data_IF_687233499971
#
_entry.id   IF_687233499971
#
_cell.length_a   1.000
_cell.length_b   1.000
_cell.length_c   1.000
_cell.angle_alpha   90.00
_cell.angle_beta   90.00
_cell.angle_gamma   90.00
#
_symmetry.space_group_name_H-M   'P 1'
#
loop_
_entity.id
_entity.type
_entity.pdbx_description
1 polymer ?
#
# COMPACT_ATOMS: atom_id res chain seq x y z
N UNK A 1 1.96 14.67 -23.52
CA UNK A 1 1.08 13.26 -23.39
C UNK A 1 0.54 13.23 -22.49
N UNK A 2 -1.05 13.56 -21.90
CA UNK A 2 -1.51 14.12 -21.20
C UNK A 2 -2.77 13.70 -19.81
N UNK A 3 -2.19 14.12 -18.81
CA UNK A 3 -2.90 13.24 -17.57
C UNK A 3 -4.43 13.43 -17.19
N UNK A 4 -5.23 12.32 -16.93
CA UNK A 4 -7.13 13.10 -17.36
C UNK A 4 -6.86 12.55 -15.51
N UNK A 5 -7.64 13.41 -15.16
CA UNK A 5 -7.97 13.29 -13.72
C UNK A 5 -9.97 13.24 -13.85
N UNK A 6 -10.94 12.65 -13.71
CA UNK A 6 -12.08 12.70 -13.58
C UNK A 6 -12.23 12.30 -11.81
N UNK A 7 -13.46 13.63 -11.63
CA UNK A 7 -14.08 13.68 -10.88
C UNK A 7 -14.26 13.36 -9.31
N UNK A 8 -12.91 14.00 -8.02
CA UNK A 8 -12.90 13.72 -7.25
C UNK A 8 -13.53 14.75 -6.03
N UNK A 9 -14.32 14.30 -5.03
CA UNK A 9 -15.02 15.24 -4.18
C UNK A 9 -14.89 14.69 -3.10
N UNK A 10 -14.53 15.94 -2.12
CA UNK A 10 -13.89 15.73 -1.11
C UNK A 10 -14.33 16.79 -0.06
N UNK A 11 -15.11 15.80 0.58
CA UNK A 11 -15.55 16.61 2.46
C UNK A 11 -15.33 16.48 3.18
N UNK A 12 -15.22 17.85 4.10
CA UNK A 12 -14.23 18.51 5.32
C UNK A 12 -15.21 18.08 6.61
N UNK A 13 -15.48 17.47 7.14
CA UNK A 13 -16.12 17.30 7.87
C UNK A 13 -15.32 18.19 9.29
N UNK A 14 -15.69 19.02 9.69
CA UNK A 14 -15.13 19.86 11.42
C UNK A 14 -16.77 20.12 12.11
N UNK A 15 -16.49 19.32 13.26
CA UNK A 15 -17.74 19.88 14.18
C UNK A 15 -18.47 21.04 14.52
N UNK A 16 -19.60 21.30 14.21
CA UNK A 16 -20.41 22.51 14.07
C UNK A 16 -21.76 22.57 13.55
N UNK A 17 -22.80 23.16 14.74
CA UNK A 17 -24.25 22.82 14.21
C UNK A 17 -25.00 23.33 13.39
N UNK A 18 -25.97 23.18 12.54
CA UNK A 18 -26.50 22.69 11.38
C UNK A 18 -27.06 24.52 11.00
N UNK A 19 -26.36 24.39 9.98
CA UNK A 19 -26.75 25.94 9.17
C UNK A 19 -26.00 25.82 7.52
N UNK A 20 -26.68 26.34 6.41
CA UNK A 20 -26.31 25.51 5.26
C UNK A 20 -24.86 25.03 4.73
N UNK A 21 -25.09 24.03 3.85
CA UNK A 21 -23.62 23.37 3.66
C UNK A 21 -22.82 24.46 2.78
N UNK A 22 -21.43 24.66 3.51
CA UNK A 22 -20.62 25.87 2.61
C UNK A 22 -20.03 24.73 1.53
N UNK A 23 -20.28 25.24 0.13
CA UNK A 23 -19.75 24.46 -0.91
C UNK A 23 -19.29 25.18 -1.27
N UNK A 24 -18.03 24.83 -2.02
CA UNK A 24 -16.67 24.68 -3.01
C UNK A 24 -16.97 24.43 -4.70
N UNK A 25 -17.39 25.21 -5.22
CA UNK A 25 -16.90 23.91 -6.48
C UNK A 25 -15.81 24.81 -7.26
N UNK A 26 -15.37 24.16 -7.60
CA UNK A 26 -13.71 24.31 -8.75
C UNK A 26 -14.12 25.15 -9.64
N UNK A 27 -15.04 24.88 -10.26
CA UNK A 27 -15.67 25.75 -11.38
C UNK A 27 -15.52 27.70 -11.25
N UNK A 28 -16.18 27.43 -9.81
CA UNK A 28 -16.36 28.96 -9.07
C UNK A 28 -14.47 29.87 -9.23
N UNK A 29 -13.99 28.56 -9.31
CA UNK A 29 -12.15 29.21 -9.03
C UNK A 29 -11.36 29.06 -10.31
N UNK A 30 -12.04 28.99 -11.51
CA UNK A 30 -11.54 28.85 -12.74
C UNK A 30 -11.23 27.88 -13.56
N UNK A 31 -11.74 26.42 -12.78
CA UNK A 31 -10.57 25.14 -13.10
C UNK A 31 -11.60 25.12 -14.26
N UNK A 32 -11.03 24.76 -14.96
CA UNK A 32 -11.61 24.58 -16.62
C UNK A 32 -11.82 22.84 -17.08
N UNK A 33 -11.10 22.49 -16.27
CA UNK A 33 -11.51 20.73 -16.67
C UNK A 33 -12.01 19.60 -18.12
N UNK A 34 -11.14 20.42 -18.99
CA UNK A 34 -11.00 20.04 -20.27
C UNK A 34 -10.02 19.45 -20.87
N UNK A 35 -9.47 19.23 -20.38
CA UNK A 35 -8.09 18.16 -20.36
C UNK A 35 -7.15 18.75 -20.99
N UNK A 36 -6.76 20.17 -20.94
CA UNK A 36 -5.93 21.21 -22.12
C UNK A 36 -5.25 21.85 -21.19
N UNK A 37 -6.33 23.08 -20.06
CA UNK A 37 -5.48 23.93 -19.54
C UNK A 37 -5.00 23.71 -17.79
N UNK A 38 -4.31 23.86 -17.45
CA UNK A 38 -3.28 23.95 -16.04
C UNK A 38 -4.95 24.37 -15.17
N UNK A 39 -5.21 23.03 -14.63
CA UNK A 39 -6.24 23.18 -13.81
C UNK A 39 -5.58 23.25 -11.85
N UNK A 40 -4.55 23.36 -11.67
CA UNK A 40 -3.74 23.60 -10.04
C UNK A 40 -4.05 24.59 -9.72
N UNK A 41 -3.42 25.92 -9.94
CA UNK A 41 -3.60 27.34 -9.74
C UNK A 41 -5.51 26.98 -9.08
N UNK A 42 -6.53 26.94 -9.70
CA UNK A 42 -8.23 26.82 -9.25
C UNK A 42 -8.36 25.91 -8.36
N UNK A 43 -7.99 24.34 -8.46
CA UNK A 43 -8.10 23.53 -7.82
C UNK A 43 -7.28 24.15 -6.37
N UNK A 44 -6.38 24.92 -6.19
CA UNK A 44 -5.49 24.98 -4.90
C UNK A 44 -6.60 26.76 -4.32
N UNK A 45 -7.70 27.19 -5.50
CA UNK A 45 -7.68 28.55 -4.47
C UNK A 45 -8.84 28.26 -4.21
N UNK A 46 -9.64 26.58 -4.78
CA UNK A 46 -10.72 25.93 -4.02
C UNK A 46 -10.34 25.48 -2.83
N UNK A 47 -9.66 24.69 -2.43
CA UNK A 47 -9.20 24.39 -1.60
C UNK A 47 -8.90 25.10 -0.42
N UNK A 48 -8.10 26.53 -0.39
CA UNK A 48 -7.52 27.09 0.37
C UNK A 48 -8.91 27.99 0.81
N UNK A 49 -9.77 27.91 -0.24
CA UNK A 49 -10.99 28.37 0.57
C UNK A 49 -11.76 28.23 1.54
N UNK A 50 -12.15 26.54 1.04
CA UNK A 50 -12.96 25.72 1.78
C UNK A 50 -11.81 25.32 3.26
N UNK A 51 -10.44 24.81 3.52
CA UNK A 51 -10.15 25.44 4.76
C UNK A 51 -9.52 26.50 5.48
N UNK A 52 -9.93 27.91 4.92
CA UNK A 52 -10.28 28.78 5.58
C UNK A 52 -11.49 28.96 6.08
N UNK A 53 -12.81 28.07 5.68
CA UNK A 53 -13.77 28.50 6.27
C UNK A 53 -14.24 27.68 7.55
N UNK A 54 -14.87 28.31 8.60
CA UNK A 54 -15.18 27.32 10.22
C UNK A 54 -16.30 26.70 9.65
N UNK A 55 -16.18 25.08 10.35
CA UNK A 55 -17.36 24.08 10.69
C UNK A 55 -17.75 23.12 8.95
N UNK A 56 -18.54 22.18 8.67
CA UNK A 56 -18.24 21.41 7.25
C UNK A 56 -18.49 22.30 6.32
N UNK A 57 -17.30 21.51 5.82
CA UNK A 57 -17.29 22.13 4.42
C UNK A 57 -17.29 21.05 3.15
N UNK A 58 -17.71 21.49 1.96
CA UNK A 58 -17.49 20.45 0.63
C UNK A 58 -16.68 20.91 -0.39
N UNK A 59 -15.67 20.55 -0.80
CA UNK A 59 -15.09 20.87 -2.22
C UNK A 59 -15.81 19.71 -3.38
N UNK A 60 -16.13 20.52 -4.13
CA UNK A 60 -16.97 19.72 -5.48
C UNK A 60 -15.82 20.07 -6.72
N UNK A 61 -14.81 18.96 -7.38
CA UNK A 61 -14.48 18.99 -8.42
C UNK A 61 -15.72 18.15 -9.36
N UNK A 62 -16.52 19.32 -10.40
CA UNK A 62 -17.65 18.59 -11.00
C UNK A 62 -16.81 17.72 -12.15
N UNK A 63 -17.54 17.16 -12.80
CA UNK A 63 -17.23 15.86 -13.70
C UNK A 63 -16.67 17.04 -15.14
N UNK A 64 -15.42 16.68 -15.58
CA UNK A 64 -14.63 16.62 -16.17
C UNK A 64 -13.17 16.26 -16.37
N UNK A 65 -12.34 16.60 -17.33
CA UNK A 65 -11.02 16.35 -17.05
C UNK A 65 -10.05 17.09 -17.08
N UNK A 66 -9.77 17.26 -15.35
CA UNK A 66 -8.63 17.98 -14.99
C UNK A 66 -7.03 18.08 -15.38
N UNK A 67 -6.53 18.75 -15.90
CA UNK A 67 -5.15 19.29 -16.12
C UNK A 67 -4.51 19.61 -15.32
N UNK A 68 -4.42 19.30 -13.86
CA UNK A 68 -3.41 19.87 -12.86
C UNK A 68 -2.47 19.92 -12.88
N UNK A 69 -1.43 20.99 -12.62
CA UNK A 69 -0.20 21.72 -12.49
C UNK A 69 1.05 21.07 -10.91
N UNK A 70 2.36 21.23 -10.80
CA UNK A 70 3.07 21.03 -9.89
C UNK A 70 2.53 21.71 -8.86
N UNK A 71 2.20 21.23 -7.40
CA UNK A 71 0.92 22.32 -6.63
C UNK A 71 0.50 20.66 -6.15
N UNK A 72 -0.31 21.07 -5.00
CA UNK A 72 -0.90 19.87 -4.25
C UNK A 72 -2.45 19.89 -5.33
N UNK A 73 -2.41 18.31 -5.83
CA UNK A 73 -2.96 18.30 -7.17
C UNK A 73 -1.70 18.55 -8.32
N UNK A 74 -1.13 17.54 -9.09
CA UNK A 74 -0.84 17.41 -10.52
C UNK A 74 0.08 15.87 -10.86
N UNK A 75 0.17 15.13 -11.91
CA UNK A 75 1.24 14.63 -12.89
C UNK A 75 1.21 15.38 -14.32
N UNK A 76 2.32 16.23 -14.25
CA UNK A 76 3.24 16.27 -15.45
C UNK A 76 3.91 14.70 -16.06
N UNK A 77 4.28 15.53 -17.42
CA UNK A 77 5.20 14.10 -17.49
C UNK A 77 6.86 14.77 -17.20
N UNK A 78 7.33 16.00 -17.18
CA UNK A 78 8.36 16.39 -16.82
C UNK A 78 8.69 16.39 -15.53
N UNK A 79 9.80 15.69 -15.16
CA UNK A 79 10.56 15.09 -13.96
C UNK A 79 11.18 16.13 -13.17
N UNK A 80 11.23 17.39 -13.84
CA UNK A 80 12.23 18.41 -13.25
C UNK A 80 11.45 19.24 -12.43
N UNK A 81 9.86 19.38 -12.65
CA UNK A 81 8.87 20.14 -11.83
C UNK A 81 8.26 19.36 -10.93
N UNK A 82 8.71 18.13 -10.29
CA UNK A 82 8.32 17.57 -9.02
C UNK A 82 9.11 17.68 -7.77
N UNK A 83 8.33 17.89 -6.76
CA UNK A 83 8.97 17.18 -5.31
C UNK A 83 9.01 15.63 -5.32
N UNK A 84 8.77 14.93 -4.12
CA UNK A 84 8.16 13.40 -4.15
C UNK A 84 6.91 13.15 -4.19
N UNK A 85 6.30 14.14 -4.10
CA UNK A 85 4.66 13.68 -4.37
C UNK A 85 3.40 14.65 -5.26
N UNK A 86 2.64 14.43 -5.61
CA UNK A 86 1.91 15.08 -6.64
C UNK A 86 0.16 15.85 -5.82
N UNK A 87 -0.45 14.72 -5.32
CA UNK A 87 -1.88 15.19 -4.73
C UNK A 87 -1.40 14.93 -3.12
N UNK A 88 -1.30 15.67 -2.18
CA UNK A 88 -1.14 15.83 -0.56
C UNK A 88 -2.21 16.32 -0.56
N UNK A 89 -2.72 15.39 0.76
CA UNK A 89 -3.88 15.84 1.65
C UNK A 89 -2.71 15.78 3.26
N UNK A 90 -2.36 17.15 3.73
CA UNK A 90 -1.64 17.48 4.96
C UNK A 90 -2.06 17.70 5.70
N UNK A 91 -2.34 17.37 7.10
CA UNK A 91 -2.63 18.02 8.87
C UNK A 91 -3.97 18.29 8.62
N UNK A 92 -5.25 17.40 7.80
CA UNK A 92 -6.44 17.44 8.00
C UNK A 92 -6.80 16.48 9.48
N UNK A 93 -7.62 17.20 9.83
CA UNK A 93 -9.00 16.28 10.87
C UNK A 93 -10.10 16.00 10.22
N UNK A 94 -11.00 14.84 10.13
CA UNK A 94 -12.54 14.71 9.54
C UNK A 94 -12.47 14.80 8.12
N UNK A 95 -11.44 14.84 7.08
CA UNK A 95 -11.61 14.56 5.73
C UNK A 95 -12.36 13.37 5.02
N UNK A 96 -13.18 13.74 4.46
CA UNK A 96 -13.34 12.63 2.94
C UNK A 96 -13.00 12.58 1.57
N UNK A 97 -12.60 11.66 1.47
CA UNK A 97 -11.92 12.11 -0.16
C UNK A 97 -13.25 11.02 -0.77
N UNK A 98 -13.73 11.24 -1.41
CA UNK A 98 -14.54 9.90 -2.28
C UNK A 98 -15.19 10.05 -3.82
N UNK A 99 -14.86 9.10 -4.82
CA UNK A 99 -14.96 9.55 -5.74
C UNK A 99 -13.90 9.68 -6.73
N UNK A 100 -13.94 9.60 -8.29
CA UNK A 100 -13.32 9.49 -9.23
C UNK A 100 -12.33 8.71 -9.62
N UNK A 101 -11.17 9.19 -10.80
CA UNK A 101 -9.97 8.80 -11.12
C UNK A 101 -9.22 9.18 -11.42
N UNK A 102 -7.54 9.11 -10.99
CA UNK A 102 -6.38 9.46 -10.82
C UNK A 102 -5.79 9.01 -11.57
N UNK A 103 -5.64 9.68 -13.24
CA UNK A 103 -4.29 9.13 -13.77
C UNK A 103 -3.56 9.68 -13.95
N UNK A 104 -1.93 8.58 -12.99
CA UNK A 104 -0.63 9.52 -13.03
C UNK A 104 0.04 9.36 -14.00
N UNK A 105 -0.99 8.66 -15.28
CA UNK A 105 0.52 8.58 -16.61
C UNK A 105 2.19 8.01 -17.01
N UNK A 106 1.56 6.75 -15.61
CA UNK A 106 3.33 6.64 -15.56
C UNK A 106 4.18 6.02 -16.19
N UNK A 107 3.27 5.44 -17.62
CA UNK A 107 4.51 5.09 -18.25
C UNK A 107 5.90 5.83 -18.58
N UNK A 108 5.29 7.21 -19.33
CA UNK A 108 6.40 7.91 -19.54
C UNK A 108 7.54 8.16 -18.50
N UNK A 109 7.49 7.95 -16.97
CA UNK A 109 8.13 8.03 -15.95
C UNK A 109 8.69 6.92 -15.72
N UNK A 110 8.12 5.49 -15.81
CA UNK A 110 8.75 4.47 -14.94
C UNK A 110 10.30 3.83 -16.09
N UNK A 111 10.70 4.81 -17.15
CA UNK A 111 11.92 3.75 -17.65
C UNK A 111 13.14 4.68 -16.48
N UNK A 112 12.49 6.16 -16.07
CA UNK A 112 13.52 6.85 -15.26
C UNK A 112 13.81 5.86 -13.66
N UNK A 113 12.58 5.00 -13.38
CA UNK A 113 12.92 4.72 -12.07
C UNK A 113 14.09 3.47 -12.11
N UNK A 114 15.26 3.94 -11.15
CA UNK A 114 16.20 3.24 -10.79
C UNK A 114 16.16 2.68 -9.41
N UNK A 115 15.58 2.72 -8.47
CA UNK A 115 14.83 1.66 -7.33
C UNK A 115 15.30 0.63 -7.57
N UNK A 116 14.77 -0.19 -8.78
CA UNK A 116 14.79 -1.85 -8.80
C UNK A 116 16.13 -2.10 -8.69
N UNK A 117 17.11 -1.29 -9.31
CA UNK A 117 18.81 -1.72 -9.64
C UNK A 117 19.65 -1.01 -8.87
N UNK A 118 19.76 0.32 -7.95
CA UNK A 118 19.93 0.71 -7.13
C UNK A 118 19.37 1.44 -5.82
N UNK A 119 20.34 1.15 -4.79
CA UNK A 119 19.88 1.53 -3.69
C UNK A 119 19.87 2.57 -3.11
N UNK A 120 20.89 3.85 -3.50
CA UNK A 120 20.28 5.11 -3.55
C UNK A 120 19.76 5.43 -4.41
N UNK A 121 18.82 5.48 -5.18
CA UNK A 121 17.56 5.44 -5.96
C UNK A 121 17.01 7.08 -5.70
N UNK A 122 16.80 7.85 -6.87
CA UNK A 122 15.83 8.95 -6.25
C UNK A 122 14.08 8.34 -7.04
N UNK A 123 13.24 7.93 -5.88
CA UNK A 123 12.12 7.85 -6.16
C UNK A 123 11.53 8.60 -6.87
N UNK A 124 10.35 7.86 -7.97
CA UNK A 124 9.50 8.95 -8.58
C UNK A 124 7.99 9.30 -7.94
N UNK A 125 7.44 10.13 -8.41
CA UNK A 125 5.96 10.50 -7.30
C UNK A 125 5.17 9.70 -7.05
N UNK A 126 4.58 9.44 -5.92
CA UNK A 126 3.93 8.82 -5.05
C UNK A 126 2.14 10.11 -5.97
N UNK A 127 1.04 8.78 -6.22
CA UNK A 127 0.06 9.35 -6.55
C UNK A 127 -0.49 10.47 -5.90
N UNK A 128 -1.03 9.92 -4.54
CA UNK A 128 -1.71 10.29 -3.23
C UNK A 128 -1.12 10.24 -2.29
N UNK A 129 -0.74 10.88 -1.23
CA UNK A 129 -0.16 11.08 0.04
C UNK A 129 -1.32 11.47 1.02
N UNK A 130 -1.64 11.03 1.73
CA UNK A 130 -2.18 11.24 3.27
C UNK A 130 -1.06 11.38 4.81
N UNK A 131 -0.70 12.50 4.72
CA UNK A 131 -0.11 12.94 5.49
C UNK A 131 -0.33 13.54 6.65
N UNK A 132 -0.56 13.05 8.16
CA UNK A 132 -0.18 13.97 9.56
C UNK A 132 -2.04 14.17 9.74
N UNK A 133 -2.70 13.08 8.77
CA UNK A 133 -4.16 13.19 9.04
C UNK A 133 -4.71 12.34 10.31
N UNK A 134 -6.21 12.97 10.65
CA UNK A 134 -6.69 12.02 11.55
C UNK A 134 -8.36 12.12 11.41
N UNK A 135 -8.67 11.16 11.46
CA UNK A 135 -10.71 10.39 11.14
C UNK A 135 -10.37 10.53 9.78
N UNK A 136 -9.88 10.50 8.82
CA UNK A 136 -10.01 10.26 7.52
C UNK A 136 -10.67 9.03 6.48
N UNK A 137 -11.52 9.68 5.77
CA UNK A 137 -12.63 8.47 5.29
C UNK A 137 -11.56 8.58 3.48
N UNK A 138 -11.37 7.80 2.94
CA UNK A 138 -11.49 7.68 0.91
C UNK A 138 -12.76 6.80 0.69
N UNK A 139 -13.28 6.79 -0.33
CA UNK A 139 -14.46 5.96 -1.09
C UNK A 139 -14.40 5.77 -2.12
N UNK A 140 -14.39 4.66 -2.94
CA UNK A 140 -15.00 4.98 -4.50
C UNK A 140 -13.92 5.37 -5.33
N UNK A 141 -12.62 5.76 -5.01
CA UNK A 141 -11.25 6.00 -6.07
C UNK A 141 -11.51 5.23 -6.46
N UNK A 142 -10.89 5.82 -7.96
CA UNK A 142 -10.04 5.32 -8.89
C UNK A 142 -8.61 5.09 -9.18
N UNK A 143 -7.63 4.82 -8.91
CA UNK A 143 -6.43 5.11 -9.55
C UNK A 143 -6.03 4.38 -10.81
N UNK A 144 -4.95 5.34 -11.33
CA UNK A 144 -4.60 4.45 -12.46
C UNK A 144 -3.38 4.93 -12.53
N UNK A 145 -2.34 3.90 -13.37
CA UNK A 145 -1.02 3.86 -13.87
C UNK A 145 -0.21 5.36 -12.95
N UNK A 146 0.39 5.08 -11.86
CA UNK A 146 1.06 5.93 -10.80
C UNK A 146 2.16 6.10 -11.24
N UNK A 147 3.38 6.69 -11.35
CA UNK A 147 4.67 6.57 -11.59
C UNK A 147 5.41 6.15 -10.95
N UNK A 148 4.98 5.86 -9.14
CA UNK A 148 5.69 4.87 -8.20
C UNK A 148 4.24 4.64 -7.58
N UNK A 149 4.35 4.55 -6.26
CA UNK A 149 3.20 4.37 -5.22
C UNK A 149 1.83 4.66 -6.16
N UNK A 150 0.95 3.87 -5.82
CA UNK A 150 -0.55 5.02 -6.11
C UNK A 150 -1.21 5.89 -4.60
N UNK A 151 -1.05 5.42 -3.49
CA UNK A 151 -1.57 5.79 -2.06
C UNK A 151 -0.14 5.62 -1.17
N UNK A 152 -0.15 6.61 -0.59
CA UNK A 152 0.84 6.35 0.64
C UNK A 152 -0.10 6.95 1.64
N UNK A 153 0.18 6.23 3.06
CA UNK A 153 -0.02 6.77 4.24
C UNK A 153 0.98 6.70 5.15
N UNK A 154 1.12 8.10 5.68
CA UNK A 154 2.37 8.62 5.97
C UNK A 154 1.66 9.71 7.69
N UNK A 155 1.84 8.70 8.96
CA UNK A 155 1.99 9.36 10.28
C UNK A 155 0.76 9.98 10.36
N UNK A 156 -0.42 8.73 9.88
CA UNK A 156 -1.90 9.16 9.81
C UNK A 156 -2.49 8.24 10.69
N UNK A 157 -3.91 8.66 11.58
CA UNK A 157 -4.45 8.13 13.16
C UNK A 157 -6.01 7.94 12.41
N UNK A 158 -6.54 6.96 12.32
CA UNK A 158 -8.17 6.69 12.23
C UNK A 158 -8.45 6.65 10.87
N UNK A 159 -7.70 5.81 9.88
CA UNK A 159 -8.09 6.57 8.18
C UNK A 159 -8.72 5.13 7.71
N UNK A 160 -10.32 5.21 7.09
CA UNK A 160 -10.75 4.41 6.33
C UNK A 160 -10.84 3.97 5.36
N UNK A 161 -10.14 3.01 4.31
CA UNK A 161 -10.34 3.03 3.16
C UNK A 161 -11.83 1.89 2.49
N UNK A 162 -12.39 2.08 1.06
CA UNK A 162 -12.83 1.23 1.06
C UNK A 162 -13.69 1.21 -0.64
N UNK A 163 -13.82 0.54 -1.18
CA UNK A 163 -14.75 0.76 -2.59
C UNK A 163 -13.63 1.22 -3.54
N UNK A 164 -12.18 1.20 -3.31
CA UNK A 164 -11.20 1.34 -4.54
C UNK A 164 -11.09 0.52 -5.18
N UNK A 165 -10.40 0.96 -6.53
CA UNK A 165 -10.38 0.37 -8.08
C UNK A 165 -8.82 0.75 -8.23
N UNK A 166 -7.58 -0.15 -7.85
CA UNK A 166 -6.38 0.42 -8.22
C UNK A 166 -6.14 -0.47 -9.30
N UNK A 167 -5.16 0.14 -10.31
CA UNK A 167 -4.63 -0.40 -11.66
C UNK A 167 -3.41 0.34 -12.11
N UNK A 168 -2.77 -0.61 -12.00
CA UNK A 168 -1.82 -0.51 -13.31
C UNK A 168 -0.57 -1.85 -13.84
N UNK A 169 0.07 -1.85 -14.90
CA UNK A 169 0.44 -3.44 -15.51
C UNK A 169 1.20 -3.63 -14.62
N UNK A 170 1.04 -4.89 -14.70
CA UNK A 170 1.98 -6.13 -13.85
C UNK A 170 3.27 -5.74 -14.16
N UNK A 171 3.66 -4.99 -15.15
CA UNK A 171 5.65 -5.19 -15.53
C UNK A 171 5.54 -3.42 -15.00
N UNK A 172 4.92 -2.87 -14.18
CA UNK A 172 5.14 -1.47 -13.96
C UNK A 172 6.05 -1.05 -12.67
N UNK A 173 7.21 -0.79 -12.42
CA UNK A 173 8.04 -1.16 -10.95
C UNK A 173 7.80 0.13 -10.44
N UNK A 174 7.77 -0.58 -9.11
CA UNK A 174 7.36 -0.32 -7.78
C UNK A 174 5.79 0.60 -8.08
N UNK A 175 5.00 0.05 -8.01
CA UNK A 175 3.79 0.91 -8.40
C UNK A 175 3.03 -0.07 -7.61
N UNK A 176 3.19 0.40 -6.28
CA UNK A 176 2.62 -0.43 -5.01
C UNK A 176 0.90 0.48 -5.41
N UNK A 177 0.17 -0.40 -4.46
CA UNK A 177 -0.71 0.09 -4.51
C UNK A 177 -1.28 0.83 -2.88
N UNK A 178 -1.56 0.56 -1.85
CA UNK A 178 -1.54 1.54 -0.54
C UNK A 178 -0.40 0.81 0.27
N UNK A 179 0.40 1.70 0.19
CA UNK A 179 1.55 1.83 0.98
C UNK A 179 1.36 2.85 2.36
N UNK A 180 1.68 1.86 3.35
CA UNK A 180 1.65 2.57 4.95
C UNK A 180 2.63 2.76 6.00
N UNK A 181 3.06 3.93 6.11
CA UNK A 181 4.07 3.84 7.33
C UNK A 181 3.71 4.88 8.73
N UNK A 182 4.02 4.79 9.43
CA UNK A 182 4.00 5.54 11.09
C UNK A 182 2.46 5.92 11.34
N UNK A 183 2.05 5.10 10.98
CA UNK A 183 0.12 5.19 10.96
C UNK A 183 -0.31 4.69 12.18
N UNK A 184 -1.45 4.43 12.54
CA UNK A 184 -2.13 4.49 13.34
C UNK A 184 -3.54 3.81 13.19
N UNK A 185 -4.64 2.50 13.49
CA UNK A 185 -5.92 2.51 13.30
C UNK A 185 -5.77 2.77 11.54
N UNK A 186 -5.48 1.95 10.63
CA UNK A 186 -5.53 1.88 9.62
C UNK A 186 -6.55 0.88 8.93
N UNK A 187 -7.68 0.91 8.47
CA UNK A 187 -8.54 0.28 7.16
C UNK A 187 -8.88 0.38 6.40
N UNK A 188 -8.63 -0.77 5.64
CA UNK A 188 -8.93 -0.96 4.23
C UNK A 188 -9.58 -2.13 3.80
N UNK A 189 -10.71 -2.11 3.55
CA UNK A 189 -11.84 -2.89 2.84
C UNK A 189 -12.33 -3.01 1.53
N UNK A 190 -12.96 -4.06 1.04
CA UNK A 190 -14.34 -3.82 -0.23
C UNK A 190 -13.46 -3.41 -1.33
N UNK A 191 -11.51 -3.38 -1.61
CA UNK A 191 -11.23 -2.74 -2.60
C UNK A 191 -10.45 -3.83 -3.96
N UNK A 192 -10.49 -3.32 -5.13
CA UNK A 192 -9.64 -4.23 -6.00
C UNK A 192 -8.26 -3.79 -6.67
N UNK A 193 -7.44 -4.07 -6.49
CA UNK A 193 -5.64 -3.69 -6.81
C UNK A 193 -5.07 -4.35 -7.71
N UNK A 194 -4.82 -4.17 -8.47
CA UNK A 194 -3.95 -4.82 -9.45
C UNK A 194 -2.60 -3.86 -10.05
N UNK A 195 -1.55 -4.41 -9.82
CA UNK A 195 -0.26 -3.65 -9.68
C UNK A 195 0.85 -4.44 -10.13
N UNK A 196 2.09 -3.57 -10.50
CA UNK A 196 3.37 -3.98 -10.61
C UNK A 196 4.20 -4.73 -9.41
N UNK A 197 3.64 -3.58 -8.50
CA UNK A 197 3.84 -4.45 -7.01
C UNK A 197 3.36 -4.91 -5.67
N UNK A 198 3.81 -4.28 -4.72
CA UNK A 198 3.11 -5.17 -3.52
C UNK A 198 1.80 -4.27 -3.78
N UNK A 199 0.61 -4.77 -3.31
CA UNK A 199 -0.48 -4.86 -3.31
C UNK A 199 -1.08 -3.30 -2.16
N UNK A 200 -0.62 -4.00 -1.19
CA UNK A 200 -0.93 -3.68 -0.08
C UNK A 200 0.58 -3.54 0.63
N UNK A 201 1.16 -3.10 1.18
CA UNK A 201 2.99 -2.42 2.19
C UNK A 201 2.67 -1.83 2.95
N UNK A 202 3.11 -2.35 4.34
CA UNK A 202 3.13 -2.01 5.42
C UNK A 202 4.81 -1.54 6.38
N UNK A 203 5.18 -0.32 6.09
CA UNK A 203 6.09 -0.20 6.36
C UNK A 203 6.29 0.34 7.91
N UNK A 204 7.73 0.59 8.59
CA UNK A 204 7.83 1.17 9.63
C UNK A 204 7.05 1.95 10.55
N UNK A 205 6.45 1.74 11.65
CA UNK A 205 6.40 2.45 13.13
C UNK A 205 5.30 2.20 13.29
N UNK A 206 4.12 1.26 12.24
CA UNK A 206 2.96 1.32 12.10
C UNK A 206 2.13 0.22 12.96
N UNK A 207 0.86 0.75 13.77
CA UNK A 207 -0.10 -0.08 14.63
C UNK A 207 -1.48 -0.27 14.24
N UNK A 208 -1.82 -1.45 14.75
CA UNK A 208 -3.61 -1.56 14.38
C UNK A 208 -3.60 -1.49 12.93
N UNK A 209 -3.81 -2.27 11.93
CA UNK A 209 -3.44 -2.02 10.51
C UNK A 209 -4.66 -3.20 10.71
N UNK A 210 -5.82 -3.20 9.84
CA UNK A 210 -6.94 -4.17 9.79
C UNK A 210 -7.36 -4.12 7.88
N UNK A 211 -6.50 -5.14 7.37
CA UNK A 211 -6.79 -4.98 5.87
C UNK A 211 -8.37 -6.48 5.39
N UNK A 212 -9.16 -6.17 5.03
CA UNK A 212 -10.18 -7.29 4.66
C UNK A 212 -11.13 -7.33 3.36
N UNK A 213 -11.06 -8.41 2.51
CA UNK A 213 -11.92 -8.39 1.60
C UNK A 213 -11.09 -7.52 0.52
N UNK A 214 -10.07 -8.10 -0.14
CA UNK A 214 -9.33 -7.70 -0.58
C UNK A 214 -8.87 -8.01 -2.05
N UNK A 215 -8.76 -8.28 -3.34
CA UNK A 215 -8.69 -8.38 -4.34
C UNK A 215 -7.19 -8.17 -4.76
N UNK A 216 -6.46 -8.75 -4.42
CA UNK A 216 -4.92 -8.67 -4.72
C UNK A 216 -4.51 -9.54 -6.14
N UNK A 217 -4.06 -8.67 -7.47
CA UNK A 217 -3.38 -9.05 -8.31
C UNK A 217 -3.97 -8.75 -9.38
N UNK A 218 -2.72 -8.84 -10.74
CA UNK A 218 -1.26 -9.61 -10.48
C UNK A 218 -0.42 -8.17 -9.63
N UNK A 219 0.72 -8.39 -9.29
CA UNK A 219 1.36 -7.20 -8.43
C UNK A 219 2.11 -8.64 -7.35
N UNK A 220 3.03 -8.17 -6.72
CA UNK A 220 3.55 -8.63 -5.35
C UNK A 220 3.25 -9.28 -4.47
N UNK A 221 1.76 -9.24 -4.30
CA UNK A 221 1.12 -9.50 -3.14
C UNK A 221 0.72 -8.62 -2.11
N UNK A 222 0.79 -9.34 -0.22
CA UNK A 222 0.84 -8.43 0.56
C UNK A 222 2.14 -8.54 1.44
N UNK A 223 2.37 -7.25 1.58
CA UNK A 223 3.87 -7.20 2.53
C UNK A 223 3.97 -6.69 3.67
N UNK A 224 4.31 -6.81 4.88
CA UNK A 224 5.08 -6.25 6.19
C UNK A 224 6.47 -6.34 5.65
N UNK A 225 6.90 -4.93 5.61
CA UNK A 225 7.82 -4.26 5.10
C UNK A 225 8.35 -3.90 3.45
N UNK A 226 9.51 -3.47 3.44
CA UNK A 226 10.81 -4.04 4.09
C UNK A 226 11.45 -3.48 5.24
N UNK A 227 10.89 -4.14 6.61
CA UNK A 227 11.80 -3.42 7.62
C UNK A 227 13.58 -3.41 8.41
N UNK A 228 13.57 -2.77 9.06
CA UNK A 228 15.42 -2.96 9.50
C UNK A 228 16.08 -2.51 8.28
N UNK A 229 15.79 -1.16 7.60
CA UNK A 229 16.53 -0.72 6.94
C UNK A 229 17.42 0.43 7.15
N UNK A 230 16.58 1.26 8.43
CA UNK A 230 17.23 2.56 8.44
C UNK A 230 17.03 2.41 10.08
N UNK A 231 17.67 3.51 10.73
CA UNK A 231 18.47 3.54 12.03
C UNK A 231 17.22 4.16 12.68
N UNK A 232 16.60 3.53 13.82
CA UNK A 232 15.46 4.18 14.58
C UNK A 232 14.03 3.73 13.91
N UNK A 233 13.87 2.81 12.93
CA UNK A 233 12.44 2.46 12.61
C UNK A 233 11.76 2.46 13.69
N UNK A 234 10.61 2.29 13.39
CA UNK A 234 9.46 2.22 15.10
C UNK A 234 8.82 0.89 14.52
N UNK A 235 8.30 0.06 15.66
CA UNK A 235 8.00 -1.24 15.75
C UNK A 235 6.18 -1.27 14.66
N UNK A 236 6.38 -2.28 13.93
CA UNK A 236 4.98 -3.04 13.42
C UNK A 236 4.30 -3.86 14.19
N UNK A 237 3.22 -3.53 15.01
CA UNK A 237 2.44 -4.34 15.28
C UNK A 237 0.76 -4.23 15.14
N UNK A 238 0.14 -4.99 15.81
CA UNK A 238 -1.29 -5.59 15.84
C UNK A 238 -1.37 -5.36 14.23
N UNK A 239 -1.03 -6.35 13.41
CA UNK A 239 -1.96 -6.48 11.68
C UNK A 239 -2.48 -7.60 11.82
N UNK A 240 -4.00 -7.40 10.69
CA UNK A 240 -4.87 -8.09 10.78
C UNK A 240 -5.13 -8.00 9.62
N UNK A 241 -4.48 -9.08 8.41
CA UNK A 241 -4.94 -9.19 7.08
C UNK A 241 -5.82 -10.41 6.82
N UNK A 242 -6.88 -10.03 6.20
CA UNK A 242 -8.44 -11.18 6.17
C UNK A 242 -8.84 -10.82 5.24
N UNK A 243 -9.61 -12.61 4.76
CA UNK A 243 -10.59 -12.53 4.03
C UNK A 243 -9.98 -11.87 1.81
N UNK A 244 -9.04 -11.96 2.46
CA UNK A 244 -8.37 -11.16 0.55
C UNK A 244 -8.27 -12.87 -0.26
N UNK A 245 -8.21 -12.36 -1.64
CA UNK A 245 -7.83 -13.43 -3.06
C UNK A 245 -6.93 -12.59 -3.62
N UNK A 246 -6.04 -13.65 -3.78
CA UNK A 246 -4.74 -13.20 -4.85
C UNK A 246 -4.27 -13.79 -5.54
N UNK A 247 -4.93 -12.95 -6.58
CA UNK A 247 -4.45 -13.67 -8.43
C UNK A 247 -3.05 -13.27 -8.82
N UNK A 248 -2.49 -14.17 -9.24
CA UNK A 248 -1.26 -13.89 -10.41
C UNK A 248 -0.34 -13.08 -9.65
N UNK A 249 -0.15 -13.09 -8.70
CA UNK A 249 0.80 -12.63 -7.86
C UNK A 249 2.31 -13.38 -7.48
N UNK A 250 3.20 -12.33 -7.39
CA UNK A 250 4.79 -13.13 -7.16
C UNK A 250 4.64 -13.75 -5.61
N UNK A 251 3.80 -13.36 -4.86
CA UNK A 251 3.83 -13.45 -3.33
C UNK A 251 2.08 -13.36 -2.59
N UNK A 252 1.89 -14.43 -1.98
CA UNK A 252 0.61 -14.11 -1.06
C UNK A 252 1.04 -13.01 -0.20
N UNK A 253 0.74 -13.59 1.04
CA UNK A 253 1.40 -12.58 2.33
C UNK A 253 2.92 -13.06 2.83
N UNK A 254 3.82 -11.94 2.76
CA UNK A 254 5.28 -11.70 2.99
C UNK A 254 5.44 -11.29 3.85
N UNK A 255 6.48 -11.13 4.92
CA UNK A 255 6.82 -10.59 5.92
C UNK A 255 8.78 -10.22 5.36
N UNK A 256 9.12 -9.29 4.74
CA UNK A 256 10.38 -8.79 4.62
C UNK A 256 11.11 -8.22 5.62
N UNK A 257 12.18 -8.44 6.05
CA UNK A 257 13.60 -7.81 6.76
C UNK A 257 14.89 -7.84 6.64
N UNK A 258 15.72 -6.70 6.67
CA UNK A 258 16.75 -6.49 6.06
C UNK A 258 17.76 -6.86 6.67
N UNK A 259 18.69 -8.05 6.59
CA UNK A 259 19.75 -7.93 6.67
C UNK A 259 20.79 -7.23 7.29
N UNK A 260 22.02 -6.99 7.85
CA UNK A 260 22.43 -5.78 8.83
C UNK A 260 21.66 -4.95 9.14
N UNK A 261 20.31 -5.11 9.85
CA UNK A 261 19.71 -3.74 10.44
C UNK A 261 20.53 -2.87 11.19
N UNK A 262 20.24 -1.74 10.63
CA UNK A 262 21.40 -0.87 12.11
C UNK A 262 21.16 -0.94 13.16
N UNK A 263 19.45 -0.74 13.57
CA UNK A 263 19.29 -0.79 14.96
C UNK A 263 17.81 -1.72 15.06
N UNK A 264 17.45 -2.21 16.60
CA UNK A 264 16.60 -2.98 16.62
C UNK A 264 15.24 -2.63 17.08
N UNK A 265 14.35 -3.31 16.23
CA UNK A 265 12.84 -2.96 16.65
C UNK A 265 11.75 -4.28 16.64
N UNK A 266 10.62 -4.20 16.55
CA UNK A 266 9.71 -5.43 16.58
C UNK A 266 8.70 -5.87 15.18
N UNK A 267 8.49 -7.03 14.79
CA UNK A 267 7.49 -6.74 13.75
C UNK A 267 6.27 -7.66 14.47
N UNK A 268 5.35 -7.68 14.92
CA UNK A 268 4.93 -8.73 16.08
C UNK A 268 3.17 -8.42 16.21
N UNK A 269 2.59 -9.71 16.23
CA UNK A 269 1.20 -9.62 16.68
C UNK A 269 0.28 -9.42 15.65
N UNK A 270 0.51 -10.51 14.92
CA UNK A 270 0.09 -10.57 13.09
C UNK A 270 -0.69 -11.42 12.78
N UNK A 271 -1.83 -11.60 12.41
CA UNK A 271 -2.76 -12.51 12.01
C UNK A 271 -3.23 -12.27 10.58
N UNK A 272 -2.85 -13.97 9.88
CA UNK A 272 -2.75 -13.67 8.15
C UNK A 272 -4.17 -14.60 8.14
N UNK A 273 -5.62 -14.80 8.04
CA UNK A 273 -6.47 -15.17 7.72
C UNK A 273 -7.26 -15.59 7.33
N UNK A 274 -7.93 -16.33 6.54
CA UNK A 274 -9.23 -17.00 5.20
C UNK A 274 -8.53 -16.35 4.20
N UNK A 275 -7.38 -16.76 3.15
CA UNK A 275 -6.77 -16.25 2.48
C UNK A 275 -7.05 -17.38 1.40
N UNK A 276 -7.52 -16.81 -0.05
CA UNK A 276 -6.81 -17.61 -0.93
C UNK A 276 -5.67 -17.25 -2.12
N UNK A 277 -5.31 -18.41 -2.59
CA UNK A 277 -4.35 -18.22 -3.38
C UNK A 277 -4.93 -18.69 -4.65
N UNK A 278 -5.02 -17.72 -6.04
CA UNK A 278 -4.94 -18.60 -7.07
C UNK A 278 -3.52 -18.20 -7.76
N UNK A 279 -2.95 -19.03 -8.24
CA UNK A 279 -1.95 -18.83 -8.79
C UNK A 279 -0.77 -18.06 -8.63
N UNK A 280 -0.53 -18.67 -7.20
CA UNK A 280 0.54 -17.11 -6.78
C UNK A 280 1.90 -17.90 -6.44
N UNK A 281 2.60 -17.54 -6.69
CA UNK A 281 4.30 -18.12 -7.07
C UNK A 281 4.78 -18.15 -5.86
N UNK A 282 4.54 -17.62 -4.40
CA UNK A 282 5.27 -17.57 -3.49
C UNK A 282 3.97 -17.46 -2.36
N UNK A 283 3.22 -18.51 -1.79
CA UNK A 283 1.62 -18.24 -1.00
C UNK A 283 2.15 -17.76 0.65
N UNK A 284 3.39 -17.99 1.11
CA UNK A 284 3.65 -17.33 3.03
C UNK A 284 5.23 -16.86 2.77
N UNK A 285 5.75 -16.36 2.66
CA UNK A 285 6.91 -15.73 3.25
C UNK A 285 7.10 -15.14 4.45
N UNK A 286 8.17 -15.77 5.62
CA UNK A 286 8.61 -14.67 6.28
C UNK A 286 10.22 -14.85 5.40
N UNK A 287 10.91 -14.04 5.19
CA UNK A 287 12.23 -13.15 4.81
C UNK A 287 13.22 -12.69 5.65
N UNK A 288 14.27 -12.85 6.63
CA UNK A 288 15.01 -11.76 7.40
C UNK A 288 16.34 -11.75 6.76
N UNK A 289 16.55 -12.60 5.58
CA UNK A 289 17.36 -11.86 4.47
C UNK A 289 17.14 -11.28 3.09
N UNK A 290 15.86 -10.36 3.63
CA UNK A 290 15.67 -9.70 2.57
C UNK A 290 16.74 -8.78 2.28
N UNK A 291 17.03 -8.57 0.47
CA UNK A 291 17.77 -7.84 0.02
C UNK A 291 17.53 -7.94 -1.48
N UNK A 292 16.73 -6.73 -1.97
CA UNK A 292 16.64 -6.34 -3.18
C UNK A 292 17.69 -6.41 -4.44
N UNK A 293 18.91 -6.32 -3.71
CA UNK A 293 20.15 -5.86 -4.94
C UNK A 293 21.12 -6.80 -5.04
N UNK A 294 21.69 -7.24 -6.42
CA UNK A 294 22.52 -8.12 -6.75
C UNK A 294 23.83 -7.90 -5.64
N UNK A 295 24.27 -6.86 -5.11
CA UNK A 295 25.01 -7.09 -4.19
C UNK A 295 24.76 -6.75 -2.61
N UNK A 296 24.58 -7.74 -1.93
CA UNK A 296 24.08 -7.76 -0.67
C UNK A 296 25.19 -8.15 0.08
N UNK A 297 25.49 -7.57 1.25
CA UNK A 297 26.71 -7.96 2.58
C UNK A 297 26.10 -8.49 3.51
N UNK A 298 26.22 -9.66 3.83
CA UNK A 298 25.94 -10.45 4.54
C UNK A 298 26.54 -10.85 6.08
N UNK A 299 26.81 -9.99 6.32
CA UNK A 299 27.39 -9.20 7.79
C UNK A 299 26.91 -10.34 9.39
N UNK A 300 25.63 -9.54 9.08
CA UNK A 300 24.68 -9.98 10.36
C UNK A 300 23.10 -10.08 10.49
N UNK A 301 22.69 -10.39 10.98
CA UNK A 301 21.34 -11.14 11.37
C UNK A 301 20.47 -9.95 10.98
N UNK A 302 19.26 -9.88 10.56
CA UNK A 302 18.39 -8.88 10.83
C UNK A 302 18.10 -8.23 12.16
N UNK A 303 17.85 -6.98 12.77
CA UNK A 303 17.90 -6.69 13.87
C UNK A 303 16.67 -6.55 14.18
N UNK A 304 15.40 -7.34 13.44
CA UNK A 304 14.16 -7.31 13.48
C UNK A 304 13.80 -8.30 14.26
N UNK A 305 12.84 -7.96 15.37
CA UNK A 305 12.42 -9.37 15.95
C UNK A 305 11.11 -9.53 15.30
N UNK A 306 10.77 -11.03 14.78
CA UNK A 306 9.47 -11.48 14.63
C UNK A 306 8.87 -12.15 15.65
N UNK A 307 7.68 -11.71 15.95
CA UNK A 307 6.42 -12.11 17.27
C UNK A 307 5.35 -12.47 17.18
N UNK A 308 4.66 -13.60 17.54
CA UNK A 308 3.31 -13.41 17.47
C UNK A 308 2.40 -13.45 16.31
N UNK A 309 2.84 -14.13 15.08
CA UNK A 309 2.49 -14.37 13.53
C UNK A 309 1.87 -15.70 13.48
N UNK A 310 0.58 -15.10 13.03
CA UNK A 310 -0.49 -16.28 12.83
C UNK A 310 -0.79 -16.11 11.49
N UNK A 311 -0.45 -17.74 10.65
CA UNK A 311 -1.10 -18.03 9.52
C UNK A 311 -2.78 -18.82 9.95
N UNK A 312 -3.57 -18.49 8.99
CA UNK A 312 -4.65 -19.51 9.63
C UNK A 312 -5.89 -19.72 8.24
N UNK A 313 -6.11 -21.04 7.98
CA UNK A 313 -6.81 -21.39 6.65
C UNK A 313 -6.77 -20.37 5.47
N UNK A 314 -5.28 -20.83 4.90
CA UNK A 314 -4.62 -20.27 3.90
C UNK A 314 -5.10 -21.71 2.55
N UNK A 315 -5.82 -21.48 1.65
CA UNK A 315 -6.00 -22.24 0.55
C UNK A 315 -5.47 -21.90 -0.49
N UNK A 316 -5.32 -23.07 -1.98
CA UNK A 316 -5.68 -22.25 -3.44
C UNK A 316 -4.35 -22.89 -3.81
N UNK A 317 -3.47 -22.11 -4.99
CA UNK A 317 -1.93 -22.85 -6.07
C UNK A 317 -1.00 -22.02 -5.64
N UNK A 318 -0.19 -22.73 -5.74
CA UNK A 318 1.01 -21.70 -5.86
C UNK A 318 1.43 -22.19 -7.28
N UNK A 319 2.54 -21.30 -8.24
CA UNK A 319 2.97 -21.78 -9.20
C UNK A 319 4.36 -21.52 -8.88
N UNK A 320 5.08 -21.95 -7.79
CA UNK A 320 6.46 -22.71 -7.37
C UNK A 320 6.36 -23.70 -6.91
N UNK A 321 7.48 -24.53 -6.37
CA UNK A 321 7.19 -26.36 -5.37
C UNK A 321 7.20 -25.31 -4.30
N UNK A 322 8.01 -24.02 -4.02
CA UNK A 322 8.11 -24.16 -2.62
C UNK A 322 7.12 -22.65 -2.20
N UNK A 323 5.88 -23.73 -1.62
CA UNK A 323 4.39 -22.75 -0.76
C UNK A 323 4.70 -21.91 0.39
N UNK A 324 5.60 -22.39 1.38
CA UNK A 324 6.10 -21.46 2.72
C UNK A 324 7.15 -21.36 3.14
N UNK A 325 7.56 -20.66 2.93
CA UNK A 325 8.90 -20.26 3.32
C UNK A 325 9.29 -19.62 4.48
N UNK A 326 10.13 -20.09 5.71
CA UNK A 326 9.92 -19.27 6.88
C UNK A 326 11.75 -19.04 6.89
N UNK A 327 12.49 -17.93 7.03
CA UNK A 327 14.02 -18.15 6.61
C UNK A 327 13.86 -16.70 7.93
N UNK A 328 14.39 -17.36 8.97
CA UNK A 328 14.36 -16.55 10.15
C UNK A 328 15.94 -16.03 10.26
N UNK A 329 16.28 -14.86 10.58
CA UNK A 329 17.70 -14.30 10.67
C UNK A 329 17.91 -14.64 12.07
N UNK A 330 17.08 -14.18 13.24
CA UNK A 330 16.87 -14.67 14.73
C UNK A 330 16.02 -15.66 14.89
N UNK A 331 15.60 -16.42 15.79
CA UNK A 331 14.63 -17.23 15.86
C UNK A 331 13.22 -16.31 15.67
N UNK A 332 12.03 -16.93 15.41
CA UNK A 332 11.18 -16.44 15.31
C UNK A 332 10.44 -16.66 16.38
N UNK A 333 9.37 -16.19 16.95
CA UNK A 333 8.71 -16.69 18.11
C UNK A 333 7.39 -16.82 18.19
N UNK A 334 6.80 -17.59 18.50
CA UNK A 334 5.16 -17.79 18.59
C UNK A 334 4.84 -17.82 17.35
N UNK A 335 5.21 -18.51 16.28
CA UNK A 335 4.63 -18.65 14.72
C UNK A 335 3.78 -19.66 14.45
N UNK A 336 2.65 -19.74 14.13
CA UNK A 336 1.64 -20.41 14.03
C UNK A 336 1.01 -20.51 12.62
N UNK A 337 1.12 -22.12 12.42
CA UNK A 337 0.54 -22.49 11.25
C UNK A 337 -0.93 -23.19 11.28
N UNK A 338 -2.01 -22.79 10.77
CA UNK A 338 -3.30 -23.40 10.98
C UNK A 338 -3.94 -23.25 9.44
N UNK A 339 -4.73 -24.59 9.51
CA UNK A 339 -5.37 -24.98 8.39
C UNK A 339 -4.98 -24.48 6.49
N UNK A 340 -3.77 -24.67 6.66
CA UNK A 340 -2.52 -24.16 5.20
C UNK A 340 -3.33 -25.10 4.55
N UNK A 341 -3.38 -24.97 3.48
CA UNK A 341 -3.93 -26.23 2.06
C UNK A 341 -3.42 -25.81 0.76
N UNK A 342 -2.28 -25.65 0.49
CA UNK A 342 -1.72 -24.87 -0.87
C UNK A 342 -0.86 -26.44 -1.76
N UNK A 343 -1.87 -26.22 -3.21
CA UNK A 343 -0.89 -27.12 -3.93
C UNK A 343 -0.48 -26.61 -5.02
N UNK A 344 0.26 -27.10 -5.64
CA UNK A 344 1.10 -26.87 -7.03
C UNK A 344 0.35 -26.79 -7.99
N UNK A 345 0.33 -25.70 -8.89
CA UNK A 345 -0.29 -25.16 -10.45
C UNK A 345 -0.06 -26.85 -11.17
N UNK A 346 -0.74 -27.56 -11.85
CA UNK A 346 -0.21 -29.08 -12.63
C UNK A 346 0.26 -29.92 -11.95
N UNK A 347 1.19 -30.70 -12.38
CA UNK A 347 1.78 -31.72 -11.60
C UNK A 347 2.60 -31.59 -10.41
N UNK A 348 3.02 -32.32 -9.21
CA UNK A 348 3.80 -32.26 -8.30
C UNK A 348 3.07 -32.13 -7.25
N UNK A 349 3.97 -31.50 -5.95
CA UNK A 349 4.07 -31.44 -4.89
C UNK A 349 4.17 -29.70 -4.44
N UNK A 350 3.90 -29.00 -3.38
CA UNK A 350 4.67 -28.25 -2.84
C UNK A 350 5.27 -28.30 -1.53
N UNK A 351 6.32 -27.78 -1.14
CA UNK A 351 7.19 -27.88 -0.12
C UNK A 351 6.85 -26.62 0.82
N UNK A 352 7.88 -26.60 1.96
CA UNK A 352 7.92 -25.88 3.18
C UNK A 352 9.18 -25.86 3.57
N UNK A 353 9.96 -24.89 3.76
CA UNK A 353 11.40 -24.46 3.73
C UNK A 353 11.28 -23.40 4.98
N UNK A 354 12.56 -23.90 6.35
CA UNK A 354 12.35 -23.15 7.52
C UNK A 354 13.65 -23.24 7.49
N UNK A 355 13.95 -21.89 7.78
CA UNK A 355 15.56 -21.73 9.05
C UNK A 355 15.46 -20.77 9.84
N UNK A 356 16.06 -21.52 11.46
CA UNK A 356 15.47 -20.71 12.21
C UNK A 356 14.48 -20.58 12.53
N UNK A 357 13.24 -21.32 12.42
CA UNK A 357 11.73 -21.13 12.64
C UNK A 357 11.31 -22.25 13.07
N UNK A 358 10.77 -22.03 14.32
CA UNK A 358 10.00 -23.06 15.02
C UNK A 358 8.43 -22.62 14.81
N UNK A 359 7.43 -23.37 14.39
CA UNK A 359 6.11 -23.25 14.35
C UNK A 359 5.07 -23.94 14.99
N UNK A 360 4.05 -23.96 16.07
CA UNK A 360 2.94 -24.58 16.06
C UNK A 360 2.16 -24.63 14.36
N UNK A 361 1.98 -26.05 14.33
CA UNK A 361 1.28 -26.88 13.59
C UNK A 361 -0.01 -26.96 14.14
N UNK A 362 -1.51 -26.66 13.21
CA UNK A 362 -2.92 -26.98 13.92
C UNK A 362 -3.49 -27.77 12.81
N UNK A 363 -4.49 -28.35 12.59
CA UNK A 363 -5.31 -29.29 11.72
C UNK A 363 -4.48 -29.43 9.59
N UNK A 364 -4.94 -28.91 8.93
CA UNK A 364 -4.52 -29.26 7.70
C UNK A 364 -3.14 -28.73 7.52
N UNK A 365 -2.38 -29.24 7.10
CA UNK A 365 -0.53 -28.85 6.60
C UNK A 365 -0.61 -29.42 5.23
N UNK A 366 -0.57 -28.83 4.21
CA UNK A 366 -0.97 -28.98 3.09
C UNK A 366 0.32 -27.96 1.90
N UNK A 367 1.53 -26.99 2.25
CA UNK A 367 2.90 -28.37 2.27
C UNK A 367 3.25 -29.21 3.28
N UNK A 368 3.52 -30.07 3.83
CA UNK A 368 4.22 -30.98 5.06
C UNK A 368 4.90 -29.89 5.68
N UNK A 369 4.74 -29.50 7.19
CA UNK A 369 5.50 -29.05 7.74
C UNK A 369 6.95 -29.30 7.64
N UNK A 370 7.73 -28.08 8.13
CA UNK A 370 8.84 -28.22 8.52
C UNK A 370 9.22 -29.11 10.09
N UNK A 371 10.25 -29.67 9.58
CA UNK A 371 10.98 -30.53 11.16
C UNK A 371 11.22 -29.13 12.51
#
# INVERSE_FOLDING_TARGET
MEARLALVVVALLASAPAGGANVFNAKNYGAKGNGVVDDTKPLMATWKAACGTAGAVTMVVPAGIYHIGPGTLKAATDLKRFGNDWIEFGWVNGLTVTGGTIDGQGAASWPFNKCPVRKDCKVLPTSVLFVNNQNTVVKDLTSVNPKFFHIALLSTKNIKMSGLKISAPSNSPNTDGIHIERSAGVYIMDTHIATGDDCISVGQGNDNVDVARVQCGPGHGMSVGSLGRYAGEGDVTRVHIRDMTFTGTMNGVRIKTWENSPTKSNAAHMIFENLIMNDVQNPIIIDQKYCPYYNCEHKYVSGVTIKDIQFKNIKGTATTPVAVLLRCGVPCQGLVLQDVNLKLKGQGTVSAKCENAKAKYVGVQLPKPCP
#
